data_IF_713118335521
#
_entry.id   IF_713118335521
#
_cell.length_a   1.000
_cell.length_b   1.000
_cell.length_c   1.000
_cell.angle_alpha   90.00
_cell.angle_beta   90.00
_cell.angle_gamma   90.00
#
_symmetry.space_group_name_H-M   'P 1'
#
loop_
_entity.id
_entity.type
_entity.pdbx_description
1 polymer ?
#
# COMPACT_ATOMS: atom_id res chain seq x y z
N UNK A 1 23.81 -3.10 7.59
CA UNK A 1 22.66 -1.47 7.89
C UNK A 1 21.21 -1.88 7.55
N UNK A 2 19.94 -2.32 8.19
CA UNK A 2 18.79 -2.37 7.97
C UNK A 2 18.32 -1.76 6.48
N UNK A 3 17.75 -2.09 5.43
CA UNK A 3 17.33 -1.19 4.93
C UNK A 3 15.71 -0.71 5.72
N UNK A 4 15.17 0.57 5.85
CA UNK A 4 13.66 0.94 6.15
C UNK A 4 13.08 0.39 5.37
N UNK A 5 12.28 -0.62 5.97
CA UNK A 5 11.38 -0.46 4.82
C UNK A 5 10.05 0.45 4.64
N UNK A 6 10.03 1.26 3.60
CA UNK A 6 9.34 2.56 3.75
C UNK A 6 7.76 1.97 3.92
N UNK A 7 7.24 3.21 4.83
CA UNK A 7 5.85 2.71 5.28
C UNK A 7 4.74 2.28 3.82
N UNK A 8 4.27 1.53 3.43
CA UNK A 8 3.29 0.46 2.52
C UNK A 8 2.66 1.75 1.66
N UNK A 9 2.43 2.73 2.21
CA UNK A 9 2.20 4.35 1.22
C UNK A 9 3.29 5.03 0.64
N UNK A 10 4.35 4.96 1.17
CA UNK A 10 5.46 5.69 0.42
C UNK A 10 6.21 4.58 -0.68
N UNK A 11 5.98 3.45 -0.36
CA UNK A 11 6.52 2.52 -1.06
C UNK A 11 5.57 2.14 -2.14
N UNK A 12 4.15 2.36 -2.43
CA UNK A 12 3.03 2.43 -3.08
C UNK A 12 3.31 3.75 -4.24
N UNK A 13 3.65 5.08 -3.86
CA UNK A 13 3.85 6.06 -4.70
C UNK A 13 5.53 5.98 -5.79
N UNK A 14 6.25 5.11 -5.42
CA UNK A 14 7.80 5.17 -5.68
C UNK A 14 7.63 3.93 -6.19
N UNK A 15 7.03 2.79 -6.40
CA UNK A 15 6.27 1.78 -7.02
C UNK A 15 5.48 2.26 -8.61
N UNK A 16 5.24 2.93 -8.36
CA UNK A 16 3.87 3.60 -9.20
C UNK A 16 5.00 4.70 -10.41
N UNK A 17 5.67 5.57 -9.83
CA UNK A 17 6.49 5.97 -10.77
C UNK A 17 7.38 5.59 -11.27
N UNK A 18 8.08 4.01 -10.74
CA UNK A 18 8.95 3.22 -11.44
C UNK A 18 8.41 2.30 -12.41
N UNK A 19 6.86 2.29 -12.46
CA UNK A 19 6.24 1.32 -13.33
C UNK A 19 5.12 2.31 -14.32
N UNK A 20 5.66 3.53 -14.21
CA UNK A 20 5.21 5.09 -14.95
C UNK A 20 5.60 4.40 -16.39
N UNK A 21 6.94 4.08 -16.72
CA UNK A 21 7.61 4.25 -17.73
C UNK A 21 7.33 2.53 -18.60
N UNK A 22 7.15 1.50 -17.68
CA UNK A 22 6.71 0.60 -18.28
C UNK A 22 5.32 0.57 -18.72
N UNK A 23 4.20 0.96 -18.00
CA UNK A 23 2.76 1.29 -18.62
C UNK A 23 2.95 2.15 -19.72
N UNK A 24 3.94 3.41 -20.36
CA UNK A 24 3.59 4.11 -21.06
C UNK A 24 4.31 3.19 -22.43
N UNK A 25 5.29 2.06 -22.38
CA UNK A 25 5.27 1.53 -23.28
C UNK A 25 4.72 0.26 -23.76
N UNK A 26 3.62 0.14 -23.04
CA UNK A 26 2.81 -1.09 -23.70
C UNK A 26 1.92 -0.44 -24.23
N UNK A 27 1.20 -1.39 -25.12
CA UNK A 27 -0.26 -1.03 -26.08
C UNK A 27 -1.09 -0.53 -25.23
N UNK A 28 -2.20 -0.08 -26.11
CA UNK A 28 -3.39 0.38 -25.63
C UNK A 28 -4.07 -0.82 -24.94
N UNK A 29 -4.27 -2.07 -25.34
CA UNK A 29 -4.74 -3.07 -24.88
C UNK A 29 -3.98 -3.68 -23.53
N UNK A 30 -3.02 -3.71 -23.37
CA UNK A 30 -1.89 -4.18 -22.40
C UNK A 30 -1.60 -3.05 -20.77
N UNK A 31 -2.54 -1.33 -21.64
CA UNK A 31 -2.89 -1.14 -20.48
C UNK A 31 -3.56 -0.66 -19.94
N UNK A 32 -4.78 -1.35 -20.56
CA UNK A 32 -6.10 -2.04 -19.59
C UNK A 32 -5.89 -3.11 -18.73
N UNK A 33 -5.02 -3.60 -19.47
CA UNK A 33 -4.61 -5.08 -17.98
C UNK A 33 -4.11 -4.58 -17.10
N UNK A 34 -2.83 -3.88 -17.32
CA UNK A 34 -1.96 -3.43 -16.37
C UNK A 34 -2.76 -2.83 -15.49
N UNK A 35 -3.40 -1.40 -16.00
CA UNK A 35 -4.20 -0.89 -15.00
C UNK A 35 -5.00 -1.25 -13.93
N UNK A 36 -5.86 -2.66 -14.84
CA UNK A 36 -6.83 -3.35 -13.80
C UNK A 36 -5.89 -4.35 -12.63
N UNK A 37 -4.49 -4.85 -13.15
CA UNK A 37 -3.92 -5.73 -11.95
C UNK A 37 -3.44 -4.66 -10.68
N UNK A 38 -2.64 -3.15 -11.47
CA UNK A 38 -2.52 -2.38 -10.44
C UNK A 38 -3.92 -1.84 -9.60
N UNK A 39 -4.69 -1.85 -9.58
CA UNK A 39 -5.66 -1.08 -9.17
C UNK A 39 -5.87 -2.75 -7.71
N UNK A 40 -5.91 -3.72 -7.85
CA UNK A 40 -5.73 -4.84 -6.82
C UNK A 40 -4.74 -4.79 -6.41
N UNK A 41 -3.56 -4.45 -6.13
CA UNK A 41 -2.29 -4.11 -5.65
C UNK A 41 -2.85 -3.08 -4.41
N UNK A 42 -3.34 -1.70 -5.46
CA UNK A 42 -3.81 -0.66 -4.58
C UNK A 42 -5.03 -1.27 -3.39
N UNK A 43 -5.79 -1.67 -3.59
CA UNK A 43 -6.91 -2.45 -3.22
C UNK A 43 -6.16 -3.00 -2.04
N UNK A 44 -5.44 -3.81 -1.84
CA UNK A 44 -4.88 -4.77 -0.96
C UNK A 44 -4.05 -4.25 -0.28
N UNK A 45 -3.03 -3.19 -0.34
CA UNK A 45 -2.69 -1.80 0.19
C UNK A 45 -2.85 -1.42 1.22
N UNK A 46 -4.43 -0.66 0.91
CA UNK A 46 -5.48 0.30 1.44
C UNK A 46 -6.16 -0.94 2.77
N UNK A 47 -6.52 -2.18 2.17
CA UNK A 47 -6.86 -2.97 3.23
C UNK A 47 -5.94 -3.45 4.55
N UNK A 48 -5.16 -3.81 3.96
CA UNK A 48 -3.97 -3.76 4.75
C UNK A 48 -3.59 -2.76 6.00
N UNK A 49 -3.53 -1.49 5.39
CA UNK A 49 -3.52 -0.24 6.01
C UNK A 49 -4.18 0.40 7.01
N UNK A 50 -5.56 -0.01 6.81
CA UNK A 50 -7.00 0.13 7.44
C UNK A 50 -6.86 -0.92 8.54
N UNK A 51 -6.57 -2.26 8.10
CA UNK A 51 -6.57 -3.44 9.34
C UNK A 51 -5.27 -2.86 10.21
N UNK A 52 -4.11 -2.68 10.02
CA UNK A 52 -3.22 -1.92 10.64
C UNK A 52 -3.62 -0.85 11.69
N UNK A 53 -3.86 0.08 11.35
CA UNK A 53 -4.75 1.11 11.72
C UNK A 53 -5.28 0.68 12.40
N UNK A 54 -6.69 0.15 12.36
CA UNK A 54 -7.51 -0.82 13.34
C UNK A 54 -6.43 -1.24 14.58
N UNK A 55 -5.69 -2.01 13.90
CA UNK A 55 -5.13 -2.97 15.02
C UNK A 55 -4.29 -1.90 16.58
N UNK A 56 -3.71 -0.73 15.54
CA UNK A 56 -3.04 0.42 16.66
C UNK A 56 -4.40 0.87 17.48
N UNK A 57 -5.15 1.09 17.00
CA UNK A 57 -6.16 1.70 17.80
C UNK A 57 -6.76 1.06 18.95
N UNK A 58 -7.12 -0.23 18.40
CA UNK A 58 -7.16 -1.36 19.84
C UNK A 58 -6.39 -1.58 20.79
N UNK A 59 -5.01 -1.79 20.11
CA UNK A 59 -4.02 -1.22 21.13
C UNK A 59 -4.06 -0.85 22.14
N UNK A 60 -3.93 0.94 21.98
CA UNK A 60 -4.01 2.19 22.08
C UNK A 60 -5.36 1.72 23.13
N UNK A 61 -6.44 1.29 22.98
CA UNK A 61 -7.70 1.29 23.75
C UNK A 61 -7.37 0.84 24.70
N UNK A 62 -6.32 -0.51 24.29
CA UNK A 62 -6.47 -1.65 25.63
C UNK A 62 -5.31 -1.63 26.87
N UNK A 63 -4.31 -0.79 25.95
CA UNK A 63 -3.32 -0.10 26.95
C UNK A 63 -3.77 0.89 28.20
N UNK A 64 -4.54 1.69 27.23
CA UNK A 64 -5.34 3.06 27.95
C UNK A 64 -6.33 2.48 29.11
N UNK A 65 -7.18 1.23 28.82
CA UNK A 65 -7.83 0.64 29.71
C UNK A 65 -7.36 0.08 31.27
N UNK A 66 -5.66 -0.50 31.07
CA UNK A 66 -4.91 -1.03 31.67
C UNK A 66 -4.29 -0.08 32.36
N UNK A 67 -4.15 1.38 32.26
CA UNK A 67 -3.18 1.78 32.91
C UNK A 67 -4.35 2.96 33.93
N UNK A 68 -5.51 2.61 33.87
CA UNK A 68 -6.58 3.14 34.77
C UNK A 68 -6.95 2.50 35.92
#
# INVERSE_FOLDING_TARGET
MGRIIPSFRIASVIEEKEWKSFRNSLDMSNRKIFDQMFSVVHLYIRIVLHCQAYSSLKTFEIVSMKLR
#
